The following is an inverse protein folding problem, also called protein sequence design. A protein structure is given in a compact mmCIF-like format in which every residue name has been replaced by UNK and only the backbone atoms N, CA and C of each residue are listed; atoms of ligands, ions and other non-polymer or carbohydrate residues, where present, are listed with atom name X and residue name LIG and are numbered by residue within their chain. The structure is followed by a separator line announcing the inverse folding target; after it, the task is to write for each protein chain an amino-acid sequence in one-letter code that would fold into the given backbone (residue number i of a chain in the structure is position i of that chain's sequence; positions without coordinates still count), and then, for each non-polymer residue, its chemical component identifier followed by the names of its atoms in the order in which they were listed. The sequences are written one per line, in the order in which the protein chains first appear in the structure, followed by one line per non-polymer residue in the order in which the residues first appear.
data_IF_055234995769
#
_entry.id   IF_055234995769
#
_cell.length_a   1.000
_cell.length_b   1.000
_cell.length_c   1.000
_cell.angle_alpha   90.00
_cell.angle_beta   90.00
_cell.angle_gamma   90.00
#
_symmetry.space_group_name_H-M   'P 1'
#
loop_
_entity.id
_entity.type
_entity.pdbx_description
1 polymer ?
#
# COMPACT_ATOMS: atom_id res chain seq x y z
N UNK A 1 8.95 -13.68 -2.19
CA UNK A 1 10.30 -13.04 -2.89
C UNK A 1 10.72 -14.72 -2.63
N UNK A 2 11.84 -15.75 -3.32
CA UNK A 2 12.48 -16.35 -2.78
C UNK A 2 14.32 -16.62 -2.76
N UNK A 3 14.88 -17.43 -2.31
CA UNK A 3 16.22 -17.56 -2.66
C UNK A 3 16.51 -18.08 -3.79
N UNK A 4 17.30 -17.38 -4.68
CA UNK A 4 17.78 -17.83 -6.06
C UNK A 4 19.42 -17.88 -6.32
N UNK A 5 19.24 -18.96 -7.08
CA UNK A 5 20.78 -20.12 -7.35
C UNK A 5 20.38 -19.64 -8.66
N UNK A 6 21.65 -19.27 -9.34
CA UNK A 6 22.49 -19.37 -10.74
C UNK A 6 23.73 -19.63 -10.84
N UNK A 7 23.07 -21.01 -11.72
CA UNK A 7 24.50 -22.10 -12.15
C UNK A 7 25.38 -21.77 -13.19
N UNK A 8 26.08 -21.28 -13.76
CA UNK A 8 26.82 -21.34 -14.76
C UNK A 8 27.83 -22.62 -14.79
N UNK A 9 27.05 -23.39 -16.08
CA UNK A 9 27.89 -24.25 -16.26
C UNK A 9 29.02 -24.56 -17.31
N UNK A 10 30.37 -25.27 -16.49
CA UNK A 10 31.64 -25.23 -18.08
C UNK A 10 32.06 -26.76 -17.98
N UNK A 11 31.62 -27.15 -19.24
CA UNK A 11 32.08 -28.74 -18.83
C UNK A 11 30.75 -29.72 -17.80
N UNK A 12 31.79 -30.45 -17.40
CA UNK A 12 30.98 -31.17 -16.27
C UNK A 12 31.22 -30.71 -14.79
N UNK A 13 30.84 -29.79 -14.35
CA UNK A 13 31.25 -28.65 -13.89
C UNK A 13 30.79 -27.25 -14.09
N UNK A 14 30.19 -26.73 -12.79
CA UNK A 14 29.36 -24.99 -12.74
C UNK A 14 30.03 -24.71 -11.88
N UNK A 15 29.77 -23.19 -11.44
CA UNK A 15 30.38 -22.02 -10.66
C UNK A 15 28.61 -21.36 -10.54
N UNK A 16 28.26 -21.71 -9.10
CA UNK A 16 26.84 -20.71 -9.13
C UNK A 16 27.23 -19.30 -7.88
N UNK A 17 26.14 -18.97 -7.85
CA UNK A 17 26.07 -17.33 -7.23
C UNK A 17 24.79 -17.54 -7.48
N UNK A 18 24.47 -17.66 -5.23
CA UNK A 18 23.68 -17.34 -4.70
C UNK A 18 23.01 -16.26 -3.92
N UNK A 19 21.32 -15.86 -3.66
CA UNK A 19 21.00 -14.78 -3.58
C UNK A 19 20.06 -14.98 -2.27
N UNK A 20 19.92 -14.71 -1.47
CA UNK A 20 19.24 -14.82 -0.24
C UNK A 20 17.83 -13.74 -0.36
N UNK A 21 17.18 -13.55 0.69
CA UNK A 21 16.10 -12.40 1.39
C UNK A 21 15.71 -13.09 2.51
N UNK A 22 15.13 -11.63 3.33
CA UNK A 22 13.94 -12.20 4.67
C UNK A 22 14.77 -13.15 5.76
N UNK A 23 16.14 -12.85 6.02
CA UNK A 23 17.11 -13.38 6.97
C UNK A 23 17.15 -15.70 6.24
N UNK A 24 16.35 -16.22 5.09
CA UNK A 24 16.91 -17.15 4.83
C UNK A 24 18.28 -17.40 4.70
N UNK A 25 18.82 -18.39 5.37
CA UNK A 25 20.40 -18.46 5.94
C UNK A 25 21.29 -19.41 4.44
N UNK A 26 21.33 -18.30 3.67
CA UNK A 26 22.46 -19.25 2.55
C UNK A 26 23.43 -20.43 3.03
N UNK A 27 24.25 -19.93 3.57
CA UNK A 27 25.52 -20.87 4.14
C UNK A 27 24.71 -21.90 4.93
N UNK A 28 23.89 -21.85 5.17
CA UNK A 28 23.28 -23.21 6.36
C UNK A 28 22.63 -24.00 5.18
N UNK A 29 21.73 -23.65 4.51
CA UNK A 29 20.98 -24.21 3.20
C UNK A 29 22.15 -24.75 2.69
N UNK A 30 22.97 -24.36 2.16
CA UNK A 30 24.15 -24.71 1.05
C UNK A 30 25.22 -26.04 2.18
N UNK A 31 25.19 -25.76 3.42
CA UNK A 31 25.94 -26.90 4.41
C UNK A 31 25.02 -28.10 4.08
N UNK A 32 23.64 -27.56 4.26
CA UNK A 32 22.91 -29.05 4.62
C UNK A 32 22.43 -29.75 2.71
N UNK A 33 22.99 -28.82 2.07
CA UNK A 33 23.39 -29.56 0.62
C UNK A 33 24.79 -30.12 0.37
N UNK A 34 25.75 -30.14 0.84
CA UNK A 34 27.37 -30.08 0.91
C UNK A 34 27.51 -31.50 0.18
N UNK A 35 26.54 -32.42 0.32
CA UNK A 35 26.85 -33.92 -0.56
C UNK A 35 26.84 -33.57 -1.78
N UNK A 36 25.86 -32.41 -2.40
CA UNK A 36 25.30 -32.41 -3.99
C UNK A 36 26.89 -31.52 -4.53
N UNK A 37 27.98 -31.37 -3.65
CA UNK A 37 28.30 -29.34 -4.09
C UNK A 37 29.86 -30.17 -3.98
N UNK A 38 30.73 -29.27 -4.98
CA UNK A 38 32.03 -30.03 -4.96
C UNK A 38 32.72 -28.93 -4.24
N UNK A 39 32.60 -27.47 -3.92
CA UNK A 39 32.51 -27.13 -3.06
C UNK A 39 31.32 -25.54 -2.98
N UNK A 40 31.34 -24.55 -1.46
CA UNK A 40 30.59 -23.92 -1.23
C UNK A 40 30.67 -22.59 -0.13
N UNK A 41 30.72 -21.61 -0.16
CA UNK A 41 31.14 -20.82 0.67
C UNK A 41 30.42 -19.35 1.07
N UNK A 42 30.53 -17.96 1.62
CA UNK A 42 29.75 -16.81 1.59
C UNK A 42 29.16 -16.79 3.05
N UNK A 43 28.18 -15.57 2.67
CA UNK A 43 27.21 -15.56 3.94
C UNK A 43 25.64 -15.92 3.75
N UNK A 44 25.38 -15.32 5.01
CA UNK A 44 23.23 -16.00 5.06
C UNK A 44 22.46 -15.16 4.09
N UNK A 45 23.04 -13.79 3.37
CA UNK A 45 22.62 -13.29 2.14
C UNK A 45 23.27 -13.82 1.24
N UNK A 46 24.37 -14.15 0.91
CA UNK A 46 25.11 -14.29 -0.51
C UNK A 46 26.12 -15.28 -0.14
N UNK A 47 26.20 -16.41 -1.07
CA UNK A 47 27.35 -17.33 -1.06
C UNK A 47 27.61 -17.63 -2.80
N UNK A 48 28.33 -18.62 -3.06
CA UNK A 48 29.01 -19.26 -3.79
C UNK A 48 29.03 -20.74 -3.81
N UNK A 49 28.86 -21.16 -4.73
CA UNK A 49 29.19 -23.04 -4.77
C UNK A 49 29.93 -23.60 -6.05
N UNK A 50 30.12 -24.45 -6.17
CA UNK A 50 30.65 -25.46 -7.61
C UNK A 50 30.09 -26.81 -7.41
N UNK A 51 29.41 -27.16 -8.29
CA UNK A 51 28.75 -28.28 -8.52
C UNK A 51 29.14 -29.10 -9.88
N UNK A 52 28.71 -30.34 -9.83
CA UNK A 52 28.97 -31.42 -10.70
C UNK A 52 27.62 -31.25 -11.73
N UNK A 53 27.90 -31.19 -13.04
CA UNK A 53 26.49 -31.03 -13.62
C UNK A 53 25.59 -32.56 -13.04
N UNK A 54 25.64 -33.53 -13.18
CA UNK A 54 24.75 -34.63 -13.07
C UNK A 54 24.47 -34.44 -11.34
N UNK A 55 24.94 -33.51 -10.33
CA UNK A 55 24.18 -33.58 -9.39
C UNK A 55 23.41 -32.53 -9.30
N UNK A 56 23.51 -31.81 -10.06
CA UNK A 56 22.36 -30.04 -10.18
C UNK A 56 21.03 -30.61 -9.58
N UNK A 57 20.15 -31.71 -10.50
CA UNK A 57 18.72 -32.17 -9.95
C UNK A 57 18.78 -32.93 -8.53
N UNK A 58 19.64 -33.20 -8.22
CA UNK A 58 20.20 -33.53 -6.33
C UNK A 58 19.74 -32.43 -5.21
N UNK A 59 20.59 -31.59 -6.35
CA UNK A 59 21.11 -30.45 -5.67
C UNK A 59 19.89 -29.57 -5.37
N UNK A 60 19.12 -29.14 -6.69
CA UNK A 60 17.79 -28.64 -6.49
C UNK A 60 16.69 -29.53 -5.46
N UNK A 61 16.41 -31.02 -5.53
CA UNK A 61 15.70 -31.29 -4.88
C UNK A 61 16.03 -31.08 -2.99
N UNK A 62 16.84 -30.96 -2.65
CA UNK A 62 17.48 -31.28 -1.71
C UNK A 62 17.81 -29.48 -0.69
N UNK A 63 17.81 -28.45 -1.74
CA UNK A 63 17.89 -26.89 -1.11
C UNK A 63 15.92 -26.76 -1.13
N UNK A 64 14.97 -27.49 -2.15
CA UNK A 64 13.86 -27.04 -1.69
C UNK A 64 13.51 -27.78 -0.56
N UNK A 65 13.61 -29.13 -0.23
CA UNK A 65 13.02 -29.87 0.61
C UNK A 65 13.93 -29.16 1.95
N UNK A 66 14.97 -28.77 2.41
CA UNK A 66 15.55 -27.33 3.08
C UNK A 66 14.60 -26.50 3.17
N UNK A 67 14.03 -25.68 2.10
CA UNK A 67 13.62 -24.47 2.05
C UNK A 67 12.29 -24.68 3.01
N UNK A 68 11.40 -25.80 2.38
CA UNK A 68 9.91 -26.20 3.07
C UNK A 68 10.06 -26.45 4.47
N UNK A 69 10.85 -26.86 5.14
CA UNK A 69 11.39 -27.20 6.20
C UNK A 69 11.72 -25.71 7.18
N UNK A 70 12.75 -24.79 6.60
CA UNK A 70 13.01 -23.53 7.17
C UNK A 70 12.62 -22.16 5.93
N UNK A 71 11.67 -21.91 5.79
CA UNK A 71 10.87 -21.29 5.23
C UNK A 71 10.99 -19.33 5.30
N UNK A 72 11.68 -18.42 4.93
CA UNK A 72 11.91 -17.30 5.23
C UNK A 72 10.42 -16.87 6.03
N UNK A 73 10.08 -16.37 7.24
CA UNK A 73 8.98 -15.95 7.53
C UNK A 73 8.91 -14.17 7.06
N UNK A 74 9.67 -13.60 6.46
CA UNK A 74 9.64 -12.43 6.36
C UNK A 74 9.06 -12.34 4.94
N UNK A 75 8.05 -11.23 4.77
CA UNK A 75 6.64 -11.03 4.13
C UNK A 75 7.69 -9.77 2.74
N UNK A 76 7.76 -9.32 2.40
CA UNK A 76 8.65 -8.67 1.45
C UNK A 76 7.37 -7.68 1.66
N UNK A 77 8.37 -6.76 2.42
CA UNK A 77 7.29 -5.04 2.89
C UNK A 77 7.96 -3.50 2.28
N UNK A 78 7.37 -2.88 1.57
CA UNK A 78 8.03 -1.92 1.38
C UNK A 78 7.78 -0.77 2.54
N UNK A 79 8.76 -0.43 3.05
CA UNK A 79 9.17 1.07 4.20
C UNK A 79 8.86 2.08 3.41
N UNK A 80 7.76 3.10 3.96
CA UNK A 80 7.85 4.25 3.54
C UNK A 80 8.00 5.23 4.88
N UNK A 81 9.28 6.00 4.56
CA UNK A 81 9.66 6.30 5.95
C UNK A 81 8.34 7.77 6.03
N UNK A 82 7.32 8.29 5.42
CA UNK A 82 6.30 9.39 5.59
C UNK A 82 5.35 9.36 4.84
N UNK A 83 4.17 9.30 5.97
CA UNK A 83 3.08 9.78 4.70
C UNK A 83 2.60 11.53 4.45
N UNK A 84 2.41 11.78 3.38
CA UNK A 84 1.92 13.12 3.13
C UNK A 84 0.49 12.79 2.53
N UNK A 85 -0.21 13.63 3.27
CA UNK A 85 -1.55 13.84 3.33
C UNK A 85 -2.35 15.13 2.02
N UNK A 86 -1.58 16.04 2.77
CA UNK A 86 -1.53 17.48 1.73
C UNK A 86 -0.37 17.53 0.89
N UNK A 87 -0.83 17.68 -0.52
CA UNK A 87 0.37 17.59 -1.75
C UNK A 87 0.88 18.78 -1.71
N UNK A 88 0.90 19.70 -0.56
CA UNK A 88 1.63 20.96 -1.28
C UNK A 88 2.82 21.55 -0.49
N UNK A 89 2.88 20.29 0.97
CA UNK A 89 4.15 19.86 1.18
C UNK A 89 4.69 19.28 0.34
N UNK A 90 5.12 19.26 -0.84
CA UNK A 90 5.31 18.63 -2.28
C UNK A 90 6.19 19.79 -2.84
N UNK A 91 7.26 20.75 -2.16
CA UNK A 91 7.79 21.73 -2.86
C UNK A 91 9.15 21.41 -3.89
N UNK A 92 9.17 22.42 -4.99
CA UNK A 92 10.38 22.44 -5.12
C UNK A 92 11.80 22.23 -4.49
N UNK A 93 11.50 23.38 -3.67
CA UNK A 93 12.46 23.73 -2.63
C UNK A 93 12.48 22.54 -1.58
N UNK A 94 11.87 22.18 -0.91
CA UNK A 94 11.24 20.89 0.25
C UNK A 94 12.23 19.48 -0.63
N UNK A 95 11.54 19.21 -1.80
CA UNK A 95 12.80 18.32 -2.54
C UNK A 95 14.03 18.66 -2.99
N UNK A 96 14.61 19.68 -3.13
CA UNK A 96 16.17 20.04 -3.24
C UNK A 96 16.68 20.18 -1.84
N UNK A 97 16.22 20.15 -1.03
CA UNK A 97 16.65 19.69 0.34
C UNK A 97 17.11 18.54 0.71
N UNK A 98 16.03 17.70 0.16
CA UNK A 98 16.36 15.93 0.37
C UNK A 98 17.60 15.64 -0.45
N UNK A 99 17.82 16.44 -1.77
CA UNK A 99 19.14 15.94 -2.24
C UNK A 99 20.59 15.99 -1.78
N UNK A 100 20.33 16.83 -0.67
CA UNK A 100 21.54 17.32 0.13
C UNK A 100 21.96 16.14 1.21
N UNK A 101 21.10 14.94 1.33
CA UNK A 101 20.70 13.73 2.12
C UNK A 101 22.38 12.91 1.24
N UNK A 102 21.98 13.30 -0.09
CA UNK A 102 23.01 12.01 -1.09
C UNK A 102 24.82 12.35 -0.02
N UNK A 103 25.37 11.15 -0.29
CA UNK A 103 25.18 9.82 -1.31
C UNK A 103 23.81 8.97 -0.65
N UNK A 104 22.88 8.67 -1.51
CA UNK A 104 21.86 7.32 -1.49
C UNK A 104 22.79 6.19 -1.63
N UNK A 105 22.64 4.84 -0.61
CA UNK A 105 22.86 3.77 -0.92
C UNK A 105 22.55 3.09 0.02
N UNK A 106 22.87 1.65 0.33
CA UNK A 106 22.29 0.42 1.06
C UNK A 106 22.68 1.27 2.75
N UNK A 107 23.47 2.09 3.07
CA UNK A 107 23.30 2.38 4.88
C UNK A 107 22.87 4.02 4.29
N UNK A 108 21.85 4.42 3.73
CA UNK A 108 21.30 5.81 3.61
C UNK A 108 20.15 5.25 1.94
N UNK A 109 19.46 5.01 2.07
CA UNK A 109 18.11 4.35 1.49
C UNK A 109 17.63 6.01 1.06
N UNK A 110 17.01 5.89 -0.28
CA UNK A 110 16.47 7.61 -0.59
C UNK A 110 15.06 7.41 0.03
N UNK A 111 14.75 8.32 0.66
CA UNK A 111 13.31 8.59 1.18
C UNK A 111 11.97 8.21 0.56
N UNK A 112 11.41 7.02 0.99
CA UNK A 112 10.39 6.58 0.10
C UNK A 112 8.88 7.36 1.12
N UNK A 113 8.21 7.86 0.04
CA UNK A 113 7.22 8.49 0.89
C UNK A 113 6.02 8.08 0.22
N UNK A 114 5.05 7.95 0.77
CA UNK A 114 3.52 7.42 0.88
C UNK A 114 2.26 8.21 0.91
N UNK A 115 1.37 8.40 -0.32
CA UNK A 115 0.16 9.16 -0.08
C UNK A 115 -1.14 8.49 -0.28
N UNK A 116 -2.03 8.33 0.20
CA UNK A 116 -3.00 7.06 0.07
C UNK A 116 -4.07 7.90 -0.95
N UNK A 117 -5.42 7.37 -1.29
CA UNK A 117 -6.44 7.72 -1.69
C UNK A 117 -6.25 8.62 -2.85
N UNK A 118 -5.11 8.52 -3.83
CA UNK A 118 -5.12 9.21 -5.22
C UNK A 118 -5.87 8.48 -6.38
N UNK A 119 -6.37 9.43 -6.98
CA UNK A 119 -7.36 8.98 -7.67
C UNK A 119 -6.58 9.13 -9.45
N UNK A 120 -6.30 7.73 -9.79
CA UNK A 120 -5.59 7.53 -11.23
C UNK A 120 -6.61 8.10 -12.75
N UNK A 121 -6.18 9.60 -12.77
CA UNK A 121 -6.79 10.21 -13.57
C UNK A 121 -6.61 9.72 -15.14
N UNK A 122 -5.08 9.54 -15.38
CA UNK A 122 -4.54 8.71 -16.67
C UNK A 122 -3.00 8.38 -16.26
N UNK A 123 -3.11 6.98 -17.15
CA UNK A 123 -1.90 6.50 -17.53
C UNK A 123 -1.20 6.48 -18.94
N UNK A 124 -0.30 6.24 -19.62
CA UNK A 124 0.16 6.23 -20.27
C UNK A 124 1.54 5.47 -20.97
N UNK A 125 1.73 4.52 -21.28
CA UNK A 125 2.95 3.64 -21.63
C UNK A 125 4.08 4.68 -22.46
N UNK A 126 5.07 4.66 -21.89
CA UNK A 126 6.24 5.11 -22.38
C UNK A 126 7.55 4.27 -22.76
N UNK A 127 8.63 4.84 -23.23
CA UNK A 127 9.63 4.16 -23.27
C UNK A 127 9.91 2.36 -24.42
N UNK A 128 9.03 2.57 -24.78
CA UNK A 128 8.59 1.34 -25.93
C UNK A 128 7.25 0.32 -25.20
N UNK A 129 6.65 0.64 -24.27
CA UNK A 129 6.62 -0.18 -23.16
C UNK A 129 6.30 -0.44 -21.96
N UNK A 130 7.71 -0.34 -21.87
CA UNK A 130 8.39 -0.78 -20.43
C UNK A 130 8.21 -0.02 -19.22
N UNK A 131 7.42 1.31 -19.38
CA UNK A 131 7.42 1.93 -18.44
C UNK A 131 6.09 3.24 -18.40
N UNK A 132 5.64 3.17 -17.45
CA UNK A 132 4.27 4.46 -16.89
C UNK A 132 4.55 5.76 -16.57
N UNK A 133 4.11 6.56 -17.76
CA UNK A 133 3.51 8.28 -17.12
C UNK A 133 2.10 7.78 -16.19
N UNK A 134 2.07 8.14 -15.35
CA UNK A 134 0.37 8.47 -14.60
C UNK A 134 0.62 9.94 -13.71
N UNK A 135 -1.07 9.99 -14.45
CA UNK A 135 -0.86 11.02 -14.06
C UNK A 135 -2.59 10.80 -12.79
N UNK A 136 -1.90 11.27 -11.28
CA UNK A 136 -2.26 11.04 -10.09
C UNK A 136 -2.95 12.25 -9.38
N UNK A 137 -4.27 12.26 -8.39
CA UNK A 137 -4.69 13.20 -8.17
C UNK A 137 -5.50 13.39 -6.32
N UNK A 138 -5.00 14.07 -6.33
CA UNK A 138 -4.95 14.44 -4.53
C UNK A 138 -6.23 15.38 -4.45
N UNK A 139 -7.26 15.45 -4.26
CA UNK A 139 -8.31 16.75 -3.95
C UNK A 139 -8.20 17.62 -5.44
N UNK A 140 -7.55 18.79 -5.83
CA UNK A 140 -7.23 19.88 -6.89
C UNK A 140 -5.80 19.61 -7.03
N UNK A 141 -4.94 18.91 -6.49
CA UNK A 141 -3.93 18.81 -7.16
C UNK A 141 -3.44 17.58 -8.01
N UNK A 142 -2.76 18.12 -9.12
CA UNK A 142 -2.71 16.87 -10.05
C UNK A 142 -1.29 16.84 -9.63
N UNK A 143 -0.79 15.59 -9.52
CA UNK A 143 0.89 15.10 -9.55
C UNK A 143 1.24 13.97 -10.81
N UNK A 144 2.15 14.53 -11.08
CA UNK A 144 2.69 14.05 -12.11
C UNK A 144 3.85 12.82 -12.19
N UNK A 145 3.34 11.34 -12.44
CA UNK A 145 4.15 10.45 -11.96
C UNK A 145 4.79 9.59 -13.09
N UNK A 146 6.08 9.12 -12.58
CA UNK A 146 6.56 8.31 -13.50
C UNK A 146 7.11 6.97 -12.75
N UNK A 147 6.57 5.26 -13.72
CA UNK A 147 6.73 3.87 -12.27
C UNK A 147 7.69 3.26 -13.99
N UNK A 148 8.93 2.67 -13.42
CA UNK A 148 9.78 2.19 -14.54
C UNK A 148 9.50 0.87 -14.32
N UNK A 149 9.39 -0.28 -15.30
CA UNK A 149 9.44 -1.72 -15.50
C UNK A 149 8.10 -1.87 -14.67
N UNK A 150 7.18 -1.28 -15.59
CA UNK A 150 5.79 -1.54 -15.40
C UNK A 150 4.85 -1.10 -16.46
N UNK A 151 3.92 -2.01 -16.34
CA UNK A 151 3.03 -2.28 -17.64
C UNK A 151 1.44 -2.07 -16.35
N UNK A 152 0.16 -1.51 -17.77
CA UNK A 152 -0.88 -1.15 -16.75
C UNK A 152 -1.52 -2.51 -16.53
N UNK A 153 -1.49 -3.61 -16.99
CA UNK A 153 -2.48 -5.17 -16.84
C UNK A 153 -1.32 -5.54 -15.49
N UNK A 154 0.16 -4.86 -15.04
CA UNK A 154 0.45 -5.76 -13.93
C UNK A 154 -0.37 -4.55 -12.20
N UNK A 155 -0.75 -3.48 -12.91
CA UNK A 155 -1.10 -2.39 -11.50
C UNK A 155 -2.29 -3.42 -11.26
N UNK A 156 -3.08 -3.88 -11.94
CA UNK A 156 -4.41 -4.28 -11.28
C UNK A 156 -5.57 -3.06 -11.07
N UNK A 157 -5.44 -1.82 -11.85
CA UNK A 157 -6.10 -0.85 -11.74
C UNK A 157 -6.56 -0.09 -12.95
N UNK A 158 -7.17 0.65 -12.84
CA UNK A 158 -7.83 1.40 -13.86
C UNK A 158 -7.88 2.88 -14.25
N UNK A 159 -7.75 3.91 -14.65
CA UNK A 159 -8.40 5.54 -15.10
C UNK A 159 -9.71 5.42 -14.22
N UNK A 160 -9.38 6.48 -13.24
CA UNK A 160 -11.26 6.47 -12.10
C UNK A 160 -10.63 5.77 -11.12
N UNK A 161 -9.67 4.97 -10.89
CA UNK A 161 -9.67 4.21 -9.70
C UNK A 161 -8.68 4.94 -8.63
N UNK A 162 -9.09 4.81 -6.98
CA UNK A 162 -8.25 4.90 -6.13
C UNK A 162 -7.43 4.23 -5.84
N UNK A 163 -6.15 4.42 -5.63
CA UNK A 163 -4.51 4.08 -5.66
C UNK A 163 -3.94 4.19 -4.10
N UNK A 164 -3.41 4.16 -3.78
CA UNK A 164 -2.14 4.15 -2.90
C UNK A 164 -0.89 3.74 -3.15
N UNK A 165 0.20 5.15 -2.99
CA UNK A 165 1.35 5.26 -3.96
C UNK A 165 2.57 5.77 -3.15
N UNK A 166 3.05 4.22 -3.39
CA UNK A 166 4.54 4.80 -2.44
C UNK A 166 5.65 5.49 -3.89
N UNK A 167 6.18 6.55 -3.35
CA UNK A 167 7.15 7.59 -4.45
C UNK A 167 8.51 7.99 -3.77
N UNK A 168 9.37 8.70 -4.73
CA UNK A 168 10.35 9.36 -3.87
C UNK A 168 9.89 10.59 -4.82
N UNK A 169 9.71 11.95 -4.59
CA UNK A 169 9.60 13.56 -5.35
C UNK A 169 11.08 13.70 -5.57
N UNK A 170 11.29 14.01 -7.17
CA UNK A 170 12.21 14.49 -8.13
C UNK A 170 11.77 15.73 -8.63
N UNK A 171 13.08 16.68 -8.94
CA UNK A 171 12.53 17.64 -9.88
C UNK A 171 13.22 17.19 -11.42
N UNK A 172 12.14 17.32 -11.86
CA UNK A 172 12.39 17.12 -13.29
C UNK A 172 12.82 18.63 -14.22
N UNK A 173 13.69 18.50 -14.72
CA UNK A 173 14.44 19.59 -15.38
C UNK A 173 14.08 19.56 -17.29
N UNK A 174 13.27 20.23 -18.20
CA UNK A 174 12.99 19.97 -19.30
C UNK A 174 12.84 20.79 -20.02
N UNK A 175 13.52 21.50 -20.89
CA UNK A 175 13.67 22.99 -21.58
C UNK A 175 13.78 24.39 -20.85
N UNK A 176 14.21 24.04 -19.65
CA UNK A 176 14.29 25.43 -18.78
C UNK A 176 14.05 25.29 -17.70
N UNK A 177 12.34 24.25 -17.97
CA UNK A 177 11.49 24.47 -16.63
C UNK A 177 11.17 23.43 -15.73
N UNK A 178 11.98 23.89 -14.61
CA UNK A 178 11.76 22.90 -13.23
C UNK A 178 10.37 22.56 -12.89
N UNK A 179 9.90 20.99 -12.60
CA UNK A 179 8.41 20.69 -12.37
C UNK A 179 8.60 19.25 -11.42
N UNK A 180 8.02 19.41 -10.49
CA UNK A 180 8.03 18.30 -9.27
C UNK A 180 7.35 16.84 -10.26
N UNK A 181 8.12 15.74 -10.13
CA UNK A 181 7.63 14.51 -10.69
C UNK A 181 7.86 13.65 -9.61
N UNK A 182 6.63 12.71 -9.29
CA UNK A 182 6.98 11.37 -8.47
C UNK A 182 7.39 10.03 -9.21
N UNK A 183 8.22 9.81 -8.92
CA UNK A 183 9.76 8.60 -9.32
C UNK A 183 8.07 7.52 -8.32
N UNK A 184 7.50 7.14 -8.72
CA UNK A 184 6.98 5.65 -8.13
C UNK A 184 7.66 4.17 -7.54
N UNK A 185 7.51 3.88 -6.72
CA UNK A 185 8.46 3.02 -6.29
C UNK A 185 7.34 1.82 -6.54
N UNK A 186 6.05 2.04 -6.18
CA UNK A 186 4.71 1.26 -6.01
C UNK A 186 3.73 1.72 -5.98
N UNK A 187 2.58 1.08 -6.53
CA UNK A 187 1.19 1.64 -6.72
C UNK A 187 0.14 0.56 -6.59
N UNK A 188 -0.79 0.61 -5.60
CA UNK A 188 -1.76 -0.62 -5.39
C UNK A 188 -3.42 -0.13 -5.60
N UNK A 189 -4.15 -0.80 -5.37
CA UNK A 189 -5.53 -0.19 -5.63
C UNK A 189 -5.65 0.30 -4.10
N UNK A 190 -6.42 1.76 -3.65
CA UNK A 190 -6.34 1.88 -2.17
C UNK A 190 -7.73 1.01 -1.43
N UNK A 191 -6.82 0.31 0.09
CA UNK A 191 -6.94 -0.48 0.87
C UNK A 191 -7.54 0.16 1.84
N UNK A 192 -8.78 0.48 1.75
CA UNK A 192 -10.06 1.14 3.43
C UNK A 192 -10.04 0.03 3.51
N UNK A 193 -10.48 -1.66 3.42
CA UNK A 193 -10.78 -2.02 4.16
C UNK A 193 -10.48 -2.48 5.40
N UNK A 194 -9.52 -2.62 5.73
CA UNK A 194 -8.50 -2.86 7.38
C UNK A 194 -9.42 -1.44 8.05
N UNK A 195 -8.90 -0.37 7.60
CA UNK A 195 -9.43 0.61 8.33
C UNK A 195 -10.73 0.63 8.60
N UNK A 196 -11.81 0.39 8.01
CA UNK A 196 -13.24 0.18 7.53
C UNK A 196 -13.93 -0.84 8.75
N UNK A 197 -13.05 -2.21 8.94
CA UNK A 197 -12.94 -3.35 9.72
C UNK A 197 -13.09 -2.76 11.49
N UNK A 198 -11.93 -2.02 11.60
CA UNK A 198 -10.99 -1.44 12.76
C UNK A 198 -12.34 -0.52 13.38
N UNK A 199 -12.49 0.26 12.41
CA UNK A 199 -13.44 1.50 12.72
C UNK A 199 -15.25 0.68 13.22
N UNK A 200 -15.25 -0.90 12.53
CA UNK A 200 -16.75 -1.33 12.52
C UNK A 200 -15.97 -2.32 14.17
N UNK A 201 -15.60 -2.58 14.79
CA UNK A 201 -14.67 -3.49 15.75
C UNK A 201 -14.59 -2.36 16.69
N UNK A 202 -14.95 -1.30 16.60
CA UNK A 202 -14.61 0.26 17.66
C UNK A 202 -13.90 0.34 18.05
N UNK A 203 -12.51 0.35 17.17
CA UNK A 203 -11.42 0.90 17.67
C UNK A 203 -11.40 2.45 16.61
N UNK A 204 -10.79 2.94 17.24
CA UNK A 204 -10.34 4.50 17.21
C UNK A 204 -9.28 4.28 16.22
N UNK A 205 -9.68 5.04 15.25
CA UNK A 205 -8.59 4.99 13.68
C UNK A 205 -7.09 5.83 14.24
N UNK A 206 -5.98 5.63 13.89
CA UNK A 206 -5.05 6.16 14.42
C UNK A 206 -5.02 7.88 13.97
N UNK A 207 -3.71 8.86 14.56
CA UNK A 207 -4.02 10.14 14.00
C UNK A 207 -4.09 10.45 12.70
N UNK A 208 -3.49 9.95 12.14
CA UNK A 208 -2.84 9.46 10.58
C UNK A 208 -3.79 8.95 9.28
N UNK A 209 -4.57 8.18 9.76
CA UNK A 209 -5.89 7.87 9.84
C UNK A 209 -6.90 8.61 9.57
N UNK A 210 -7.04 9.31 10.58
CA UNK A 210 -8.66 9.98 10.89
C UNK A 210 -8.39 11.30 10.60
N UNK A 211 -7.45 11.98 10.30
CA UNK A 211 -7.18 13.86 9.76
C UNK A 211 -7.79 13.58 8.17
N UNK A 212 -7.75 12.68 7.23
CA UNK A 212 -8.28 12.30 5.90
C UNK A 212 -9.40 12.25 6.20
N UNK A 213 -10.36 11.24 7.26
CA UNK A 213 -11.55 10.81 7.09
C UNK A 213 -12.28 11.74 7.73
N UNK A 214 -12.27 12.88 8.21
CA UNK A 214 -13.14 13.84 8.89
C UNK A 214 -13.78 14.18 8.27
N UNK A 215 -15.62 13.45 8.20
CA UNK A 215 -16.42 13.52 7.62
C UNK A 215 -16.68 15.30 7.75
N UNK A 216 -17.89 16.22 6.47
CA UNK A 216 -18.38 17.32 6.41
C UNK A 216 -19.64 17.07 6.78
N UNK A 217 -20.94 18.16 7.09
CA UNK A 217 -21.83 17.52 6.91
C UNK A 217 -22.90 17.24 5.96
N UNK A 218 -22.42 17.59 4.52
CA UNK A 218 -22.80 17.05 3.67
C UNK A 218 -22.75 15.59 3.20
N UNK A 219 -21.85 15.05 4.23
CA UNK A 219 -21.45 13.47 3.83
C UNK A 219 -22.57 12.70 4.98
N UNK A 220 -22.98 12.92 5.82
CA UNK A 220 -24.09 12.79 6.76
C UNK A 220 -25.11 13.00 5.71
N UNK A 221 -25.53 13.97 5.32
CA UNK A 221 -26.67 14.14 4.37
C UNK A 221 -26.89 13.24 3.38
N UNK A 222 -25.81 12.60 2.40
CA UNK A 222 -25.82 11.78 1.65
C UNK A 222 -26.13 10.83 2.01
N UNK A 223 -25.63 10.04 3.36
CA UNK A 223 -25.56 8.77 3.65
C UNK A 223 -26.56 8.33 4.38
N UNK A 224 -27.51 9.54 4.89
CA UNK A 224 -29.16 9.53 5.29
C UNK A 224 -29.63 9.37 4.29
N UNK A 225 -29.65 10.16 3.02
CA UNK A 225 -30.63 9.79 1.80
C UNK A 225 -30.28 8.28 1.39
N UNK A 226 -29.13 7.81 1.61
CA UNK A 226 -28.82 6.28 0.85
C UNK A 226 -29.42 5.28 1.36
N UNK A 227 -29.77 5.81 2.77
CA UNK A 227 -30.40 4.62 4.17
C UNK A 227 -31.53 5.47 3.40
N UNK A 228 -32.30 5.92 3.41
CA UNK A 228 -33.76 5.92 2.97
C UNK A 228 -33.84 5.46 1.83
N UNK A 229 -33.40 5.76 0.52
CA UNK A 229 -33.66 5.03 -0.99
C UNK A 229 -33.58 3.98 -0.76
N UNK A 230 -32.85 3.00 0.32
CA UNK A 230 -32.82 1.39 0.26
C UNK A 230 -33.57 1.15 1.22
N UNK A 231 -34.37 1.85 1.54
CA UNK A 231 -35.51 1.33 2.27
C UNK A 231 -35.19 1.53 3.59
N UNK A 232 -34.46 2.14 4.73
CA UNK A 232 -34.08 2.31 5.85
C UNK A 232 -33.38 1.69 6.35
N UNK A 233 -32.67 0.64 5.74
CA UNK A 233 -31.78 -0.70 6.17
C UNK A 233 -30.47 -0.91 5.04
N UNK A 234 -29.37 -0.88 4.92
CA UNK A 234 -28.39 -1.46 4.25
C UNK A 234 -27.32 -2.35 4.93
N UNK A 235 -26.67 -3.83 4.09
CA UNK A 235 -25.75 -4.29 4.98
C UNK A 235 -25.47 -5.04 3.71
N UNK A 236 -24.01 -5.39 3.87
CA UNK A 236 -23.60 -6.49 3.12
C UNK A 236 -22.20 -6.91 3.71
N UNK A 237 -21.41 -7.61 2.61
CA UNK A 237 -20.10 -8.03 2.84
C UNK A 237 -19.03 -6.71 2.78
N UNK A 238 -17.93 -6.69 3.73
CA UNK A 238 -17.03 -5.83 4.06
C UNK A 238 -16.22 -5.73 2.97
N UNK A 239 -15.80 -6.95 2.30
CA UNK A 239 -14.92 -6.66 0.79
C UNK A 239 -15.98 -6.31 -0.28
N UNK A 240 -16.90 -5.63 -0.10
CA UNK A 240 -18.24 -5.49 -1.02
C UNK A 240 -18.23 -3.77 -0.54
N UNK A 241 -18.09 -3.09 0.56
CA UNK A 241 -18.21 -2.23 0.86
C UNK A 241 -17.90 -0.68 0.16
N UNK A 242 -16.87 -0.93 -0.85
CA UNK A 242 -17.20 0.11 -1.86
C UNK A 242 -18.07 0.16 -3.19
N UNK A 243 -18.98 -0.69 -3.18
CA UNK A 243 -19.46 -0.38 -4.68
C UNK A 243 -21.02 -0.31 -3.71
N UNK A 244 -21.08 -0.19 -2.21
CA UNK A 244 -22.31 -0.01 -1.44
C UNK A 244 -22.18 1.32 -1.09
N UNK A 245 -21.31 2.13 -0.91
CA UNK A 245 -21.14 3.36 -0.38
C UNK A 245 -21.62 4.56 -1.42
N UNK A 246 -22.65 5.20 -0.69
CA UNK A 246 -22.78 6.73 -1.65
C UNK A 246 -22.10 6.94 -2.70
N UNK A 247 -22.58 6.87 -4.05
CA UNK A 247 -21.67 7.75 -5.37
C UNK A 247 -20.45 8.89 -4.77
N UNK A 248 -19.18 8.55 -4.97
CA UNK A 248 -18.48 9.50 -4.83
C UNK A 248 -17.58 9.52 -3.06
N UNK A 249 -17.82 8.54 -2.74
CA UNK A 249 -18.01 8.78 -0.89
C UNK A 249 -16.81 7.35 -0.24
N UNK A 250 -15.76 7.69 0.07
CA UNK A 250 -15.25 6.60 0.15
C UNK A 250 -15.35 5.65 1.24
N UNK A 251 -15.82 4.18 1.18
CA UNK A 251 -16.28 3.32 2.52
C UNK A 251 -15.54 3.67 3.76
N UNK A 252 -14.49 4.18 3.95
CA UNK A 252 -14.31 4.61 5.27
C UNK A 252 -14.88 5.89 5.93
N UNK A 253 -15.10 6.46 5.15
CA UNK A 253 -16.09 7.62 5.01
C UNK A 253 -17.46 7.36 5.66
N UNK A 254 -18.31 7.00 4.88
CA UNK A 254 -19.24 5.73 5.39
C UNK A 254 -19.00 5.36 6.62
N UNK A 255 -18.02 4.23 7.27
CA UNK A 255 -18.87 3.77 7.92
C UNK A 255 -18.28 4.83 9.12
N UNK A 256 -17.41 5.94 9.15
CA UNK A 256 -17.21 6.50 10.13
C UNK A 256 -18.44 7.49 10.23
N UNK A 257 -19.19 7.74 9.61
CA UNK A 257 -20.26 8.54 9.19
C UNK A 257 -21.63 7.40 10.07
N UNK A 258 -21.93 6.26 9.65
CA UNK A 258 -22.27 5.41 10.14
C UNK A 258 -22.15 5.11 12.16
N UNK A 259 -20.88 5.30 11.84
CA UNK A 259 -20.61 4.86 13.84
C UNK A 259 -20.67 6.37 14.35
N UNK A 260 -20.97 7.29 13.87
CA UNK A 260 -21.21 8.66 14.55
C UNK A 260 -22.91 8.91 14.49
N UNK A 261 -23.43 8.33 13.96
CA UNK A 261 -25.08 8.24 13.55
C UNK A 261 -25.64 7.36 14.57
N UNK A 262 -24.90 5.94 14.55
CA UNK A 262 -25.08 4.91 15.95
C UNK A 262 -25.22 5.71 16.95
N UNK A 263 -24.14 6.59 17.52
CA UNK A 263 -23.55 7.22 18.50
C UNK A 263 -24.05 7.88 18.87
N UNK A 264 -25.10 8.77 18.37
CA UNK A 264 -26.26 9.83 17.94
C UNK A 264 -27.74 9.14 18.19
N UNK A 265 -27.61 7.82 17.92
CA UNK A 265 -29.39 7.20 17.71
C UNK A 265 -29.75 7.51 16.48
N UNK A 266 -29.11 7.76 15.58
CA UNK A 266 -29.64 7.81 14.09
C UNK A 266 -29.73 6.62 13.35
N UNK A 267 -28.88 5.49 13.86
CA UNK A 267 -28.67 4.50 13.16
C UNK A 267 -28.55 3.33 14.04
N UNK A 268 -28.92 1.64 13.86
CA UNK A 268 -28.41 0.92 14.19
C UNK A 268 -28.10 0.19 13.78
N UNK A 269 -26.39 0.05 13.57
CA UNK A 269 -25.22 -0.60 13.38
C UNK A 269 -24.82 -2.55 13.75
N UNK A 270 -25.03 -3.26 13.19
CA UNK A 270 -24.87 -4.28 13.62
C UNK A 270 -23.41 -5.18 12.68
N UNK A 271 -22.58 -5.79 13.32
CA UNK A 271 -21.18 -6.24 12.92
C UNK A 271 -20.95 -7.25 13.20
N UNK A 272 -20.27 -8.47 12.60
CA UNK A 272 -20.07 -10.13 12.66
C UNK A 272 -18.60 -10.13 12.33
N UNK A 273 -17.95 -9.43 12.08
CA UNK A 273 -16.83 -9.90 11.44
C UNK A 273 -16.42 -10.05 9.99
N UNK A 274 -17.67 -10.24 9.48
CA UNK A 274 -17.63 -9.85 7.73
C UNK A 274 -18.66 -9.41 7.03
N UNK A 275 -19.60 -9.14 7.62
CA UNK A 275 -20.99 -8.32 7.29
C UNK A 275 -21.27 -7.35 8.56
N UNK A 276 -21.74 -6.27 7.40
CA UNK A 276 -22.02 -5.05 8.29
C UNK A 276 -23.82 -4.90 7.86
N UNK A 277 -24.51 -4.13 8.61
CA UNK A 277 -25.91 -3.97 8.89
C UNK A 277 -26.09 -2.47 9.07
N UNK A 278 -26.30 -1.91 8.50
CA UNK A 278 -26.96 -0.26 9.25
C UNK A 278 -28.08 -0.24 9.10
N UNK A 279 -29.45 0.52 10.29
CA UNK A 279 -30.86 0.82 10.27
C UNK A 279 -31.12 2.15 10.15
N UNK A 280 -31.95 2.80 9.45
CA UNK A 280 -32.31 4.06 9.96
C UNK A 280 -33.28 4.22 11.26
N UNK A 281 -33.16 4.98 11.98
CA UNK A 281 -34.06 5.08 13.05
C UNK A 281 -34.75 6.32 13.04
N UNK A 282 -36.34 6.01 13.07
CA UNK A 282 -36.63 7.01 13.18
C UNK A 282 -36.67 8.23 14.84
N UNK A 283 -35.93 9.47 14.26
CA UNK A 283 -36.21 10.66 15.92
C UNK A 283 -36.83 11.44 15.98
N UNK A 284 -37.48 11.92 16.87
CA UNK A 284 -38.10 13.06 17.14
C UNK A 284 -36.88 14.38 17.36
N UNK A 285 -36.76 15.29 16.62
CA UNK A 285 -35.82 16.38 17.21
C UNK A 285 -34.75 16.37 15.71
N UNK A 286 -33.62 17.38 16.45
CA UNK A 286 -32.34 17.59 15.73
C UNK A 286 -31.34 16.64 16.77
N UNK A 287 -30.64 15.56 15.68
CA UNK A 287 -29.34 15.23 15.91
C UNK A 287 -28.06 15.92 16.31
N UNK A 288 -27.38 15.78 17.47
CA UNK A 288 -26.09 16.54 17.56
C UNK A 288 -24.94 16.21 17.34
N UNK A 289 -24.70 15.87 16.31
CA UNK A 289 -23.31 15.02 15.74
C UNK A 289 -22.12 15.96 16.34
N UNK A 290 -21.68 16.75 16.92
CA UNK A 290 -21.14 17.16 17.23
C UNK A 290 -20.58 16.66 18.74
N UNK A 291 -21.52 16.23 19.53
CA UNK A 291 -22.05 15.35 21.01
C UNK A 291 -20.79 13.99 20.52
N UNK A 292 -20.61 13.40 19.86
CA UNK A 292 -19.91 12.46 19.38
C UNK A 292 -18.32 12.31 19.83
N UNK A 293 -17.75 11.30 20.65
CA UNK A 293 -16.52 11.49 21.20
C UNK A 293 -15.58 10.85 19.50
N UNK A 294 -15.70 10.34 18.42
CA UNK A 294 -15.25 9.94 17.46
C UNK A 294 -15.44 10.92 16.56
N UNK A 295 -15.83 11.68 16.78
CA UNK A 295 -16.55 13.00 15.69
C UNK A 295 -15.37 14.35 16.30
N UNK A 296 -15.03 14.56 17.79
CA UNK A 296 -14.21 15.26 18.44
C UNK A 296 -13.04 14.97 17.74
N UNK A 297 -12.73 13.44 18.33
CA UNK A 297 -11.14 12.95 17.83
C UNK A 297 -10.98 13.56 16.37
N UNK A 298 -11.60 12.75 15.63
CA UNK A 298 -11.68 13.40 14.09
C UNK A 298 -11.18 14.71 13.70
N UNK A 299 -12.01 15.31 14.51
CA UNK A 299 -12.03 17.05 13.97
C UNK A 299 -10.47 17.48 15.10
N UNK A 300 -10.75 16.59 15.71
CA UNK A 300 -8.37 17.21 16.44
C UNK A 300 -7.37 16.63 15.87
N UNK A 301 -7.73 15.42 15.04
CA UNK A 301 -6.66 15.05 14.31
C UNK A 301 -6.63 16.33 13.41
N UNK A 302 -7.60 16.30 12.41
CA UNK A 302 -7.52 16.81 11.25
C UNK A 302 -7.03 18.39 11.23
N UNK A 303 -7.29 19.18 12.52
CA UNK A 303 -6.75 20.34 12.66
C UNK A 303 -5.29 20.47 13.09
N UNK A 304 -5.10 19.12 13.62
CA UNK A 304 -3.44 19.24 14.03
C UNK A 304 -2.48 19.08 12.81
N UNK A 305 -3.06 18.12 12.03
CA UNK A 305 -2.36 17.54 10.58
C UNK A 305 -2.51 17.62 9.74
N UNK A 306 -3.98 18.20 9.34
CA UNK A 306 -4.25 19.30 8.16
C UNK A 306 -4.48 20.67 8.20
#
# INVERSE_FOLDING_TARGET
MLPAVMICMDGETGKGSCRSFGGFNLFDALSACSDCLVSYGGHALAAGLTIRRDRVADFRAALRAYYDRNPSAAVPALECDMRIDDPSLLTVEGVAALEQMEPYGNGNPRPVFYMPELVMERATAIGGGKHLRINLKKEQAGLGCVLFSSTMQELGVSEGDRVDAAFYPRINEFRGRRSLQLQLTDLRPADSLELCRKLLDGESPEPWEAAGLCPSRRDFVSVWRWLEKSGGSVGGRLAGIEALAPSGMRAATLVVCLRIMEAEGLTILSWDGERFRAEALKREGKANLDGSPLWKALKGCRNRYL
#
